data_IF_100350715350
#
_entry.id   IF_100350715350
#
_cell.length_a   1.000
_cell.length_b   1.000
_cell.length_c   1.000
_cell.angle_alpha   90.00
_cell.angle_beta   90.00
_cell.angle_gamma   90.00
#
_symmetry.space_group_name_H-M   'P 1'
#
loop_
_entity.id
_entity.type
_entity.pdbx_description
1 polymer ?
#
# COMPACT_ATOMS: atom_id res chain seq x y z
N UNK A 1 -0.37 -1.47 -10.71
CA UNK A 1 -1.17 -1.12 -9.68
C UNK A 1 -0.81 -1.67 -8.34
N UNK A 2 0.44 -0.95 -7.44
CA UNK A 2 0.96 -0.85 -6.34
C UNK A 2 0.01 -1.37 -5.27
N UNK A 3 0.37 -2.28 -4.42
CA UNK A 3 -1.14 -2.44 -3.20
C UNK A 3 -0.08 -2.89 -1.70
N UNK A 4 -0.28 -2.46 -1.04
CA UNK A 4 0.62 -2.19 0.38
C UNK A 4 0.00 -2.64 1.51
N UNK A 5 0.52 -3.57 2.35
CA UNK A 5 -0.50 -3.70 3.80
C UNK A 5 0.00 -3.01 4.92
N UNK A 6 0.04 -1.50 5.45
CA UNK A 6 0.65 -0.89 6.30
C UNK A 6 0.14 -1.04 7.59
N UNK A 7 1.20 -1.24 8.61
CA UNK A 7 0.71 -1.96 10.10
C UNK A 7 0.62 -0.38 10.58
N UNK A 8 -0.36 0.13 11.32
CA UNK A 8 -0.35 1.21 12.37
C UNK A 8 -0.59 0.73 14.02
N UNK A 9 -0.10 1.34 14.72
CA UNK A 9 0.33 0.92 16.15
C UNK A 9 -0.43 2.37 16.96
N UNK A 10 -0.99 3.19 16.49
CA UNK A 10 -0.72 4.14 17.15
C UNK A 10 -2.12 5.01 16.08
N UNK A 11 -2.82 5.32 16.22
CA UNK A 11 -3.85 6.16 15.48
C UNK A 11 -4.98 7.10 16.29
N UNK A 12 -5.08 8.33 17.10
CA UNK A 12 -5.72 8.66 17.83
C UNK A 12 -6.67 9.40 17.15
N UNK A 13 -8.25 9.07 17.27
CA UNK A 13 -9.02 9.86 17.22
C UNK A 13 -10.05 10.22 18.15
N UNK A 14 -10.27 11.79 18.01
CA UNK A 14 -10.93 12.61 18.70
C UNK A 14 -12.15 11.96 18.67
N UNK A 15 -12.88 10.93 19.95
CA UNK A 15 -13.67 10.85 20.25
C UNK A 15 -14.06 11.27 21.53
N UNK A 16 -15.04 11.67 22.09
CA UNK A 16 -15.89 11.93 23.72
C UNK A 16 -14.42 11.60 24.84
N UNK A 17 -14.16 12.49 25.51
CA UNK A 17 -13.14 12.73 26.40
C UNK A 17 -11.94 12.38 25.71
N UNK A 18 -10.54 11.74 26.38
CA UNK A 18 -9.51 11.40 26.01
C UNK A 18 -9.06 11.40 24.63
N UNK A 19 -9.46 10.90 23.99
CA UNK A 19 -9.95 10.24 22.55
C UNK A 19 -9.92 9.00 22.95
N UNK A 20 -9.59 8.18 21.41
CA UNK A 20 -9.25 6.20 21.23
C UNK A 20 -8.29 6.25 20.45
N UNK A 21 -7.68 5.48 21.30
CA UNK A 21 -6.29 4.78 20.46
C UNK A 21 -6.80 3.48 19.47
N UNK A 22 -6.26 3.41 18.16
CA UNK A 22 -6.48 2.77 17.22
C UNK A 22 -5.25 1.76 17.01
N UNK A 23 -4.92 0.43 16.87
CA UNK A 23 -3.91 -0.32 16.20
C UNK A 23 -4.53 -1.17 15.23
N UNK A 24 -4.08 -1.32 14.51
CA UNK A 24 -4.20 -2.28 12.99
C UNK A 24 -3.79 -2.09 11.75
N UNK A 25 -4.61 -2.64 10.44
CA UNK A 25 -3.44 -2.65 9.44
C UNK A 25 -4.20 -2.23 8.74
N UNK A 26 -3.84 -1.30 7.42
CA UNK A 26 -4.80 -0.38 6.23
C UNK A 26 -4.10 -0.98 4.89
N UNK A 27 -5.38 -1.40 4.07
CA UNK A 27 -4.40 -1.57 2.94
C UNK A 27 -4.56 -0.32 2.04
N UNK A 28 -2.83 0.18 1.52
CA UNK A 28 -2.97 1.18 0.86
C UNK A 28 -3.10 0.36 -0.98
N UNK A 29 -3.26 1.34 -1.61
CA UNK A 29 -3.79 1.60 -2.90
C UNK A 29 -3.34 2.38 -3.93
N UNK A 30 -2.42 1.66 -4.78
CA UNK A 30 -2.18 2.80 -5.81
C UNK A 30 -3.54 3.80 -6.21
N UNK A 31 -3.74 5.26 -6.36
CA UNK A 31 -4.30 6.08 -6.54
C UNK A 31 -4.17 6.13 -8.30
N UNK A 32 -3.31 5.95 -8.71
CA UNK A 32 -2.88 6.35 -10.42
C UNK A 32 -1.80 5.79 -10.81
N UNK A 33 -1.85 5.09 -12.22
CA UNK A 33 -1.05 4.79 -13.06
C UNK A 33 0.65 4.05 -12.92
N UNK A 34 0.87 5.77 -12.45
CA UNK A 34 2.50 5.79 -11.94
C UNK A 34 2.61 5.42 -10.72
N UNK A 35 1.74 5.16 -9.70
CA UNK A 35 2.04 5.12 -8.10
C UNK A 35 2.68 5.57 -7.45
N UNK A 36 2.50 7.39 -7.84
CA UNK A 36 2.88 8.45 -7.19
C UNK A 36 2.31 9.04 -5.66
N UNK A 37 0.63 8.22 -5.84
CA UNK A 37 -0.44 8.53 -4.59
C UNK A 37 -1.09 7.32 -4.31
N UNK A 38 -1.21 7.10 -2.97
CA UNK A 38 -2.01 6.33 -2.32
C UNK A 38 -2.98 6.89 -1.73
N UNK A 39 -4.00 5.59 -1.77
CA UNK A 39 -5.58 5.85 -0.96
C UNK A 39 -5.41 4.49 -0.48
N UNK A 40 -6.40 4.29 1.02
CA UNK A 40 -6.59 3.74 1.83
C UNK A 40 -7.85 3.31 1.37
N UNK A 41 -7.99 1.91 0.85
CA UNK A 41 -9.16 1.33 0.31
C UNK A 41 -9.39 0.46 1.91
N UNK A 42 -9.18 -0.52 2.57
CA UNK A 42 -9.92 -1.32 4.07
C UNK A 42 -8.38 -0.81 5.29
N UNK A 43 -9.42 -1.03 6.23
CA UNK A 43 -8.71 -0.65 7.75
C UNK A 43 -9.41 -2.00 8.06
N UNK A 44 -8.48 -2.92 8.80
CA UNK A 44 -8.55 -4.18 9.62
C UNK A 44 -7.70 -3.37 11.06
N UNK A 45 -9.27 -3.19 11.84
CA UNK A 45 -8.92 -3.32 13.45
C UNK A 45 -8.62 -4.64 14.09
N UNK A 46 -7.83 -4.42 14.53
CA UNK A 46 -7.39 -5.97 14.98
C UNK A 46 -7.68 -7.26 14.43
N UNK A 47 -8.14 -8.23 14.69
CA UNK A 47 -8.93 -9.89 13.87
C UNK A 47 -9.84 -9.44 13.95
N UNK A 48 -11.33 -8.51 14.42
CA UNK A 48 -12.70 -8.48 14.82
C UNK A 48 -13.09 -7.91 13.88
N UNK A 49 -12.32 -6.78 13.11
CA UNK A 49 -13.25 -5.18 12.25
C UNK A 49 -12.76 -5.27 11.56
N UNK A 50 -13.16 -5.21 9.85
CA UNK A 50 -12.53 -4.76 9.01
C UNK A 50 -13.83 -3.41 8.88
N UNK A 51 -13.03 -2.52 8.17
CA UNK A 51 -13.65 -0.94 8.23
C UNK A 51 -13.76 -1.24 6.32
N UNK A 52 -14.71 -0.77 6.00
CA UNK A 52 -14.69 -0.68 4.38
C UNK A 52 -14.60 1.16 4.05
N UNK A 53 -14.22 1.51 2.83
CA UNK A 53 -14.92 3.10 2.50
C UNK A 53 -16.48 3.00 2.73
N UNK A 54 -16.79 4.04 3.08
CA UNK A 54 -18.57 4.19 3.19
C UNK A 54 -18.84 4.55 1.79
N UNK A 55 -19.86 3.64 1.04
CA UNK A 55 -20.49 4.09 -0.55
C UNK A 55 -21.35 5.23 0.03
N UNK A 56 -21.54 6.09 -0.50
CA UNK A 56 -22.29 7.09 -0.54
C UNK A 56 -23.98 7.01 -0.97
N UNK A 57 -24.46 5.54 -1.31
CA UNK A 57 -25.33 5.21 -1.34
C UNK A 57 -26.40 4.31 0.13
N UNK A 58 -25.35 3.73 1.05
CA UNK A 58 -26.05 3.00 2.05
C UNK A 58 -24.71 2.57 2.78
N UNK A 59 -25.10 4.15 3.51
CA UNK A 59 -24.28 4.02 5.08
C UNK A 59 -24.66 3.36 6.37
N UNK A 60 -24.81 1.61 5.43
CA UNK A 60 -25.65 1.07 6.63
C UNK A 60 -24.69 0.68 8.56
N UNK A 61 -23.96 1.26 8.55
CA UNK A 61 -22.96 1.59 9.58
C UNK A 61 -22.12 2.85 9.75
N UNK A 62 -22.86 3.36 10.38
CA UNK A 62 -22.59 5.27 10.48
C UNK A 62 -21.03 5.09 11.45
N UNK A 63 -21.13 4.33 12.20
CA UNK A 63 -19.87 4.30 13.42
C UNK A 63 -18.64 3.75 12.31
N UNK A 64 -18.64 2.31 11.76
CA UNK A 64 -17.79 1.97 11.42
C UNK A 64 -17.62 3.01 9.93
N UNK A 65 -18.11 3.95 8.90
CA UNK A 65 -17.90 5.06 8.71
C UNK A 65 -17.24 6.06 9.27
N UNK A 66 -17.83 6.27 10.18
CA UNK A 66 -16.71 7.34 10.83
C UNK A 66 -15.44 7.15 11.13
N UNK A 67 -15.43 5.61 11.89
CA UNK A 67 -14.05 5.17 12.32
C UNK A 67 -13.02 5.21 11.33
N UNK A 68 -13.56 4.73 9.99
CA UNK A 68 -12.51 4.32 8.53
C UNK A 68 -12.01 6.09 8.15
N UNK A 69 -13.17 7.25 8.04
CA UNK A 69 -12.50 8.43 7.68
C UNK A 69 -11.90 9.13 8.77
N UNK A 70 -11.90 8.69 9.76
CA UNK A 70 -10.99 9.68 11.07
C UNK A 70 -9.45 9.28 10.69
N UNK A 71 -9.26 7.23 11.07
CA UNK A 71 -8.44 7.08 10.86
C UNK A 71 -7.35 7.22 8.94
N UNK A 72 -8.54 6.83 8.31
CA UNK A 72 -7.76 7.93 7.01
C UNK A 72 -7.23 8.60 6.84
N UNK A 73 -8.03 9.85 7.24
CA UNK A 73 -7.72 11.33 7.30
C UNK A 73 -5.97 11.25 8.27
N UNK A 74 -5.26 10.20 8.99
CA UNK A 74 -4.19 10.33 9.30
C UNK A 74 -3.58 9.74 8.63
N UNK A 75 -4.01 8.33 8.58
CA UNK A 75 -2.54 7.55 7.08
C UNK A 75 -2.46 8.25 5.61
N UNK A 76 -3.28 9.02 5.58
CA UNK A 76 -3.44 9.91 4.10
C UNK A 76 -2.85 10.82 4.18
N UNK A 77 -2.38 11.47 5.38
CA UNK A 77 -1.86 12.94 5.88
C UNK A 77 -0.38 12.69 6.35
N UNK A 78 0.71 13.06 5.50
CA UNK A 78 2.06 13.10 5.43
C UNK A 78 2.28 13.57 6.83
N UNK A 79 1.85 14.85 7.60
CA UNK A 79 2.10 15.62 8.44
C UNK A 79 1.61 15.20 9.70
N UNK A 80 1.25 13.69 9.84
CA UNK A 80 0.89 12.73 10.56
C UNK A 80 2.27 11.63 11.21
N UNK A 81 2.27 11.91 12.17
CA UNK A 81 3.22 10.80 12.67
C UNK A 81 3.27 8.94 11.82
N UNK A 82 1.45 8.40 11.62
CA UNK A 82 1.65 7.52 11.23
C UNK A 82 1.13 7.81 9.36
N UNK A 83 1.21 9.16 9.21
CA UNK A 83 1.15 9.10 7.87
C UNK A 83 2.07 9.58 7.34
N UNK A 84 3.55 10.11 8.06
CA UNK A 84 4.47 10.17 7.25
C UNK A 84 5.20 8.51 7.40
N UNK A 85 4.71 7.75 8.45
CA UNK A 85 5.20 6.09 8.12
C UNK A 85 4.95 6.04 6.55
N UNK A 86 3.24 5.59 6.73
CA UNK A 86 2.68 5.23 5.53
C UNK A 86 3.67 5.89 4.62
N UNK A 87 3.26 7.12 4.11
CA UNK A 87 4.01 7.97 3.35
C UNK A 87 5.58 7.08 2.66
N UNK A 88 6.16 6.79 4.02
CA UNK A 88 7.49 5.93 3.57
C UNK A 88 7.50 4.86 3.32
N UNK A 89 7.05 3.97 3.95
CA UNK A 89 6.98 2.26 3.59
C UNK A 89 5.93 2.16 1.97
N UNK A 90 5.29 3.45 1.57
CA UNK A 90 4.87 3.48 0.52
C UNK A 90 5.89 3.77 -1.08
N UNK A 91 7.09 4.89 -0.51
CA UNK A 91 7.70 4.99 -1.33
C UNK A 91 8.62 3.63 -1.47
N UNK A 92 8.75 3.15 -0.35
CA UNK A 92 9.91 2.06 -0.34
C UNK A 92 9.65 0.84 -1.21
N UNK A 93 8.13 0.64 -1.37
CA UNK A 93 7.53 -0.65 -1.85
C UNK A 93 7.53 -0.35 -3.49
N UNK A 94 7.36 1.19 -4.13
CA UNK A 94 6.89 1.44 -5.27
C UNK A 94 8.91 1.29 -6.01
N UNK A 95 9.45 1.25 -5.20
CA UNK A 95 11.27 1.43 -5.41
C UNK A 95 11.57 0.27 -5.44
N UNK A 96 11.26 -0.62 -4.75
CA UNK A 96 11.78 -2.46 -4.74
C UNK A 96 10.57 -2.88 -5.57
N UNK A 97 9.39 -2.38 -6.17
CA UNK A 97 8.57 -2.74 -7.56
C UNK A 97 9.13 -1.84 -8.87
N UNK A 98 10.01 -1.14 -8.59
CA UNK A 98 10.50 -0.46 -9.77
C UNK A 98 11.64 -1.06 -10.08
N UNK A 99 12.49 -1.71 -9.04
CA UNK A 99 14.00 -2.34 -9.19
C UNK A 99 13.75 -3.94 -9.67
N UNK A 100 12.46 -4.38 -8.91
CA UNK A 100 12.43 -5.90 -9.46
C UNK A 100 12.04 -5.61 -10.99
N UNK A 101 11.29 -4.74 -11.47
CA UNK A 101 10.23 -5.13 -12.97
C UNK A 101 11.86 -4.29 -13.65
N UNK A 102 13.30 -3.71 -13.19
CA UNK A 102 13.89 -3.42 -13.93
C UNK A 102 15.20 -4.92 -13.94
N UNK A 103 15.13 -5.39 -13.48
CA UNK A 103 16.14 -6.78 -12.81
C UNK A 103 15.62 -8.14 -13.98
N UNK A 104 14.30 -7.48 -14.51
CA UNK A 104 14.33 -8.92 -15.52
C UNK A 104 14.18 -8.48 -17.11
N UNK A 105 14.21 -6.95 -17.07
CA UNK A 105 15.00 -6.47 -18.35
C UNK A 105 16.63 -6.54 -18.88
N UNK A 106 17.18 -7.34 -18.35
CA UNK A 106 18.78 -7.82 -19.27
C UNK A 106 18.53 -8.79 -20.23
N UNK A 107 18.57 -8.49 -21.25
CA UNK A 107 18.53 -8.78 -22.70
C UNK A 107 18.94 -9.94 -22.30
N UNK A 108 18.54 -11.03 -22.63
CA UNK A 108 19.47 -12.19 -22.75
C UNK A 108 20.31 -12.07 -23.81
N UNK A 109 21.60 -12.51 -23.71
CA UNK A 109 22.51 -12.36 -24.40
C UNK A 109 22.80 -14.12 -24.98
N UNK A 110 22.04 -13.91 -26.12
CA UNK A 110 22.11 -15.64 -26.66
C UNK A 110 23.54 -15.39 -26.75
N UNK A 111 24.05 -16.91 -26.19
CA UNK A 111 25.61 -17.31 -26.71
C UNK A 111 25.47 -17.78 -28.06
N UNK A 112 26.34 -16.82 -28.68
CA UNK A 112 26.77 -16.81 -30.34
C UNK A 112 27.43 -18.54 -30.12
N UNK A 113 26.52 -19.38 -31.29
CA UNK A 113 26.91 -20.28 -31.20
C UNK A 113 28.62 -20.53 -31.86
N UNK A 114 29.69 -20.68 -31.52
CA UNK A 114 31.10 -21.23 -31.82
C UNK A 114 30.73 -22.07 -32.89
N UNK A 115 30.97 -21.82 -33.95
CA UNK A 115 31.42 -22.31 -35.06
C UNK A 115 32.52 -23.92 -34.67
N UNK A 116 31.45 -24.83 -34.71
CA UNK A 116 32.47 -26.56 -34.29
C UNK A 116 32.70 -27.27 -36.26
N UNK A 117 33.89 -26.86 -36.55
CA UNK A 117 34.46 -27.91 -37.52
C UNK A 117 33.80 -28.40 -38.79
N UNK A 118 34.08 -28.71 -39.89
CA UNK A 118 34.21 -28.94 -41.10
C UNK A 118 35.48 -29.92 -41.11
N UNK A 119 35.58 -31.00 -40.90
CA UNK A 119 36.39 -32.16 -41.22
C UNK A 119 36.04 -32.60 -42.31
N UNK A 120 36.31 -32.72 -43.60
CA UNK A 120 36.51 -33.26 -44.76
C UNK A 120 37.58 -34.81 -44.87
N UNK A 121 36.59 -35.65 -45.02
CA UNK A 121 37.19 -36.97 -45.12
C UNK A 121 38.97 -37.16 -45.72
#
# INVERSE_FOLDING_TARGET
>A
MTTLQFTFEQVTIPLYGEGALFYGEATLESASEDDSEFYVSSVQLGKKATLTRPSRINSADPVGGFLFTEIVKQIENDKTVVGGQAAQEWASAVEDQAFEARSYRIPEVSPTSSYIMEAAE
#
